data_IF_216108536521
#
_entry.id   IF_216108536521
#
_cell.length_a   1.000
_cell.length_b   1.000
_cell.length_c   1.000
_cell.angle_alpha   90.00
_cell.angle_beta   90.00
_cell.angle_gamma   90.00
#
_symmetry.space_group_name_H-M   'P 1'
#
loop_
_entity.id
_entity.type
_entity.pdbx_description
1 polymer ?
#
# COMPACT_ATOMS: atom_id res chain seq x y z
N UNK A 1 63.73 25.97 -43.22
CA UNK A 1 62.97 26.99 -44.14
C UNK A 1 62.01 26.00 -45.00
N UNK A 2 60.99 25.77 -44.74
CA UNK A 2 59.80 25.11 -45.55
C UNK A 2 58.57 25.07 -45.14
N UNK A 3 57.80 26.39 -45.66
CA UNK A 3 56.45 25.94 -45.18
C UNK A 3 55.83 25.47 -46.16
N UNK A 4 54.16 24.96 -45.71
CA UNK A 4 52.90 24.53 -46.21
C UNK A 4 52.22 24.07 -45.28
N UNK A 5 51.09 24.45 -44.83
CA UNK A 5 50.02 24.67 -45.55
C UNK A 5 49.39 23.36 -45.38
N UNK A 6 48.49 23.05 -44.31
CA UNK A 6 47.19 22.19 -44.24
C UNK A 6 46.34 22.57 -44.71
N UNK A 7 45.53 21.94 -45.54
CA UNK A 7 43.95 21.88 -46.14
C UNK A 7 43.46 20.87 -45.74
N UNK A 8 42.76 21.01 -44.95
CA UNK A 8 41.96 20.35 -44.18
C UNK A 8 40.50 20.50 -45.12
N UNK A 9 39.87 19.24 -45.66
CA UNK A 9 38.72 18.72 -46.58
C UNK A 9 38.07 18.81 -45.12
N UNK A 10 36.86 19.69 -44.86
CA UNK A 10 35.84 19.20 -44.10
C UNK A 10 34.33 18.19 -45.34
N UNK A 11 34.54 17.02 -45.35
CA UNK A 11 33.41 16.64 -45.61
C UNK A 11 31.65 16.67 -44.08
N UNK A 12 31.15 16.94 -45.07
CA UNK A 12 29.70 16.91 -44.22
C UNK A 12 28.99 16.00 -45.00
N UNK A 13 28.19 14.83 -43.74
CA UNK A 13 27.50 14.00 -44.27
C UNK A 13 26.04 14.96 -43.89
N UNK A 14 25.43 14.61 -45.00
CA UNK A 14 23.88 14.65 -44.76
C UNK A 14 23.24 14.05 -44.73
N UNK A 15 22.61 13.19 -43.72
CA UNK A 15 22.05 11.79 -43.55
C UNK A 15 20.49 12.65 -43.54
N UNK A 16 19.94 11.90 -44.60
CA UNK A 16 18.39 12.42 -45.27
C UNK A 16 17.52 11.07 -43.70
N UNK A 17 16.80 11.39 -42.69
CA UNK A 17 15.84 10.63 -42.12
C UNK A 17 14.46 11.15 -42.79
N UNK A 18 13.91 10.31 -42.81
CA UNK A 18 12.90 10.41 -43.34
C UNK A 18 11.65 10.43 -42.47
N UNK A 19 10.84 11.47 -42.26
CA UNK A 19 9.88 11.63 -41.79
C UNK A 19 9.09 10.56 -41.51
N UNK A 20 8.74 10.10 -40.79
CA UNK A 20 7.52 8.99 -40.32
C UNK A 20 7.08 9.47 -39.01
N UNK A 21 5.50 10.05 -39.47
CA UNK A 21 4.62 10.56 -38.25
C UNK A 21 4.05 9.56 -36.98
N UNK A 22 4.75 9.33 -36.22
CA UNK A 22 3.67 8.06 -35.35
C UNK A 22 2.51 8.57 -34.93
N UNK A 23 1.74 7.88 -35.58
CA UNK A 23 -0.39 8.26 -35.36
C UNK A 23 -0.28 8.43 -33.60
N UNK A 24 -1.03 9.29 -33.90
CA UNK A 24 -1.60 9.93 -32.66
C UNK A 24 -2.22 8.18 -32.10
N UNK A 25 -1.32 7.27 -31.23
CA UNK A 25 -1.91 6.31 -30.72
C UNK A 25 -2.57 7.08 -29.33
N UNK A 26 -3.86 7.01 -29.06
CA UNK A 26 -4.34 7.51 -28.05
C UNK A 26 -3.97 5.99 -26.94
N UNK A 27 -3.23 6.40 -26.02
CA UNK A 27 -3.18 5.63 -24.65
C UNK A 27 -4.46 5.85 -24.03
N UNK A 28 -4.98 4.92 -24.56
CA UNK A 28 -6.01 4.07 -23.93
C UNK A 28 -5.23 3.17 -22.26
N UNK A 29 -5.37 4.22 -21.27
CA UNK A 29 -4.54 3.64 -20.47
C UNK A 29 -5.27 2.29 -20.02
N UNK A 30 -4.10 1.40 -19.92
CA UNK A 30 -4.56 0.07 -19.92
C UNK A 30 -5.01 0.12 -18.11
N UNK A 31 -6.55 -0.33 -18.46
CA UNK A 31 -7.06 -0.05 -16.87
C UNK A 31 -6.12 -0.91 -16.02
N UNK A 32 -5.87 0.05 -14.54
CA UNK A 32 -5.00 -0.54 -13.92
C UNK A 32 -6.20 -1.80 -12.97
N UNK A 33 -5.58 -2.99 -13.24
CA UNK A 33 -6.38 -4.16 -12.26
C UNK A 33 -6.39 -3.81 -11.14
N UNK A 34 -6.62 -3.00 -10.08
CA UNK A 34 -7.18 -3.20 -8.86
C UNK A 34 -7.81 -4.08 -8.71
N UNK A 35 -6.96 -4.96 -8.11
CA UNK A 35 -7.74 -6.60 -7.31
C UNK A 35 -8.43 -5.89 -6.11
N UNK A 36 -9.46 -5.41 -6.68
CA UNK A 36 -10.84 -5.01 -5.59
C UNK A 36 -10.63 -6.17 -4.52
N UNK A 37 -10.53 -6.15 -3.45
CA UNK A 37 -11.10 -6.90 -2.41
C UNK A 37 -12.59 -7.45 -2.46
N UNK A 38 -13.09 -6.56 -2.80
CA UNK A 38 -14.76 -6.78 -3.52
C UNK A 38 -15.05 -8.05 -4.33
N UNK A 39 -14.10 -8.82 -4.47
CA UNK A 39 -14.45 -9.71 -5.52
C UNK A 39 -14.75 -10.95 -4.28
N UNK A 40 -13.98 -10.71 -3.07
CA UNK A 40 -14.34 -11.83 -1.66
C UNK A 40 -15.05 -11.80 -0.79
N UNK A 41 -16.33 -11.50 -1.65
CA UNK A 41 -17.78 -11.69 -0.61
C UNK A 41 -17.92 -13.08 -1.71
N UNK A 42 -18.37 -13.82 -0.62
CA UNK A 42 -18.89 -15.15 -1.07
C UNK A 42 -17.87 -15.81 -2.02
N UNK A 43 -16.52 -16.16 -1.23
CA UNK A 43 -15.77 -17.54 -1.17
C UNK A 43 -16.24 -18.55 -0.37
N UNK A 44 -16.95 -20.37 -1.05
CA UNK A 44 -17.02 -20.97 0.38
C UNK A 44 -15.79 -21.71 0.84
N UNK A 45 -15.75 -22.22 1.63
CA UNK A 45 -15.18 -23.22 3.30
C UNK A 45 -14.22 -23.70 2.24
N UNK A 46 -14.00 -23.40 0.73
CA UNK A 46 -13.09 -24.85 0.31
C UNK A 46 -11.77 -23.74 -0.51
N UNK A 47 -12.20 -22.15 -0.37
CA UNK A 47 -11.19 -21.69 -1.47
C UNK A 47 -9.59 -21.87 -0.63
N UNK A 48 -8.81 -22.85 -1.05
CA UNK A 48 -7.05 -22.67 -0.77
C UNK A 48 -6.60 -22.20 -1.93
N UNK A 49 -6.72 -20.83 -1.48
CA UNK A 49 -5.63 -19.79 -1.74
C UNK A 49 -4.26 -20.27 -2.58
N UNK A 50 -3.62 -20.03 -3.91
CA UNK A 50 -2.92 -20.37 -4.65
C UNK A 50 -1.80 -19.48 -4.15
N UNK A 51 -0.15 -20.16 -4.07
CA UNK A 51 0.85 -19.33 -4.09
C UNK A 51 0.79 -18.14 -5.33
N UNK A 52 1.34 -16.79 -4.99
CA UNK A 52 1.82 -16.22 -6.18
C UNK A 52 3.32 -15.09 -5.93
N UNK A 53 3.60 -14.91 -7.25
CA UNK A 53 4.87 -14.27 -6.74
C UNK A 53 4.89 -13.12 -7.05
N UNK A 54 5.29 -12.22 -6.31
CA UNK A 54 4.80 -10.51 -5.73
C UNK A 54 6.37 -10.16 -6.80
N UNK A 55 7.55 -10.44 -6.99
CA UNK A 55 8.63 -10.29 -7.68
C UNK A 55 9.17 -11.32 -7.44
N UNK A 56 10.68 -11.49 -8.52
CA UNK A 56 11.43 -12.07 -8.55
C UNK A 56 12.14 -12.71 -7.18
N UNK A 57 12.02 -13.93 -6.78
CA UNK A 57 12.59 -14.55 -5.85
C UNK A 57 11.45 -14.30 -4.29
N UNK A 58 10.55 -13.61 -4.37
CA UNK A 58 9.21 -13.47 -3.67
C UNK A 58 7.98 -14.30 -3.55
N UNK A 59 7.84 -14.99 -2.81
CA UNK A 59 6.35 -15.62 -2.95
C UNK A 59 5.63 -15.76 -1.60
N UNK A 60 4.41 -15.55 -2.02
CA UNK A 60 3.33 -15.44 -0.81
C UNK A 60 2.30 -16.35 -0.70
N UNK A 61 2.57 -16.96 0.41
CA UNK A 61 1.54 -18.23 0.40
C UNK A 61 0.37 -18.00 1.70
N UNK A 62 -0.51 -18.43 1.30
CA UNK A 62 -1.51 -18.84 2.75
C UNK A 62 -1.73 -19.20 3.32
N UNK A 63 -1.47 -19.29 4.42
CA UNK A 63 -1.52 -20.32 5.85
C UNK A 63 -2.63 -20.54 6.46
N UNK A 64 -3.18 -19.37 7.30
CA UNK A 64 -4.37 -20.07 7.89
C UNK A 64 -4.65 -18.48 8.93
N UNK A 65 -5.37 -18.69 10.25
CA UNK A 65 -5.82 -17.66 10.74
C UNK A 65 -4.58 -17.26 11.75
N UNK A 66 -5.38 -15.93 12.66
CA UNK A 66 -4.58 -15.40 13.91
C UNK A 66 -5.31 -15.40 15.06
N UNK A 67 -5.44 -15.94 15.80
CA UNK A 67 -6.13 -16.00 16.86
C UNK A 67 -5.47 -14.87 17.58
N UNK A 68 -5.87 -13.69 16.90
CA UNK A 68 -5.51 -12.40 18.18
C UNK A 68 -6.65 -11.54 19.12
N UNK A 69 -5.93 -10.92 20.04
CA UNK A 69 -6.69 -10.76 21.57
C UNK A 69 -7.73 -9.63 21.27
N UNK A 70 -7.39 -9.09 19.47
CA UNK A 70 -8.60 -7.93 19.32
C UNK A 70 -9.88 -8.42 18.38
N UNK A 71 -9.42 -9.49 17.16
CA UNK A 71 -10.29 -9.90 16.30
C UNK A 71 -9.38 -10.74 15.05
N UNK A 72 -10.09 -11.75 15.05
CA UNK A 72 -9.85 -12.92 14.29
C UNK A 72 -9.41 -12.11 13.03
N UNK A 73 -8.41 -12.46 12.22
CA UNK A 73 -7.85 -12.11 10.90
C UNK A 73 -7.40 -13.57 10.32
N UNK A 74 -7.19 -13.54 9.12
CA UNK A 74 -6.06 -14.75 8.39
C UNK A 74 -4.61 -14.23 8.04
N UNK A 75 -3.68 -14.77 8.33
CA UNK A 75 -2.74 -14.45 7.58
C UNK A 75 -1.73 -15.15 6.61
N UNK A 76 -1.07 -14.30 5.62
CA UNK A 76 0.12 -15.06 4.70
C UNK A 76 1.36 -14.97 5.02
N UNK A 77 2.29 -15.81 4.20
CA UNK A 77 3.53 -15.70 4.63
C UNK A 77 4.68 -15.51 3.16
N UNK A 78 5.32 -13.78 3.49
CA UNK A 78 6.38 -14.27 2.38
C UNK A 78 7.47 -14.79 2.49
N UNK A 79 7.69 -15.59 1.55
CA UNK A 79 9.28 -16.19 1.49
C UNK A 79 10.18 -15.61 0.72
N UNK A 80 11.01 -15.55 1.00
CA UNK A 80 12.06 -15.42 -0.51
C UNK A 80 13.46 -16.46 -0.48
N UNK A 81 13.37 -16.99 -1.80
CA UNK A 81 14.35 -18.12 -2.02
C UNK A 81 13.74 -19.40 -0.67
N UNK A 82 12.79 -19.68 -0.51
CA UNK A 82 12.42 -20.62 0.28
C UNK A 82 12.44 -20.22 2.29
N UNK A 83 12.84 -18.95 1.91
CA UNK A 83 13.16 -18.42 3.25
C UNK A 83 12.24 -18.13 3.95
N UNK A 84 11.49 -17.84 5.15
CA UNK A 84 10.01 -17.09 5.73
C UNK A 84 11.10 -15.75 5.85
N UNK A 85 10.00 -14.72 5.62
CA UNK A 85 10.27 -12.81 5.53
C UNK A 85 9.42 -12.12 6.24
N UNK A 86 8.67 -12.38 6.02
CA UNK A 86 7.34 -11.95 6.91
C UNK A 86 5.77 -12.78 7.11
N UNK A 87 5.29 -12.55 8.64
CA UNK A 87 3.98 -13.07 8.28
C UNK A 87 3.02 -11.57 8.00
N UNK A 88 2.09 -11.73 7.26
CA UNK A 88 1.37 -10.57 7.14
C UNK A 88 0.08 -10.93 7.12
N UNK A 89 -1.00 -9.87 7.27
CA UNK A 89 -2.14 -9.81 7.61
C UNK A 89 -3.17 -9.91 5.88
N UNK A 90 -3.70 -11.00 5.74
CA UNK A 90 -4.42 -11.51 4.61
C UNK A 90 -5.41 -10.26 4.15
N UNK A 91 -6.15 -9.67 4.86
CA UNK A 91 -7.33 -9.03 4.74
C UNK A 91 -6.59 -7.85 3.71
N UNK A 92 -5.45 -6.95 4.86
CA UNK A 92 -4.63 -5.95 3.84
C UNK A 92 -4.14 -6.61 2.54
N UNK A 93 -3.49 -7.32 2.85
CA UNK A 93 -2.80 -7.95 1.64
C UNK A 93 -1.84 -7.61 1.06
N UNK A 94 -1.13 -7.51 -0.25
CA UNK A 94 -0.17 -6.60 -0.51
C UNK A 94 -0.88 -5.94 -1.52
N UNK A 95 -0.44 -4.40 -1.07
CA UNK A 95 -0.85 -3.16 -2.52
C UNK A 95 0.37 -2.95 -2.87
N UNK A 96 0.54 -3.13 -4.26
CA UNK A 96 1.31 -2.68 -5.14
C UNK A 96 1.34 -1.40 -5.21
N UNK A 97 2.11 -0.50 -5.56
CA UNK A 97 2.31 0.70 -6.22
C UNK A 97 2.50 0.68 -7.36
N UNK A 98 3.91 0.29 -7.70
CA UNK A 98 4.63 -0.20 -8.79
C UNK A 98 5.63 -1.79 -8.57
N UNK A 99 5.73 -2.35 -9.97
CA UNK A 99 6.95 -3.49 -9.88
C UNK A 99 7.70 -3.25 -8.79
N UNK A 100 8.07 -2.45 -8.70
CA UNK A 100 9.69 -2.50 -7.08
C UNK A 100 8.99 -1.89 -6.17
N UNK A 101 7.66 -1.31 -5.85
CA UNK A 101 7.65 -0.70 -4.50
C UNK A 101 5.94 -1.30 -3.98
N UNK A 102 5.98 -2.03 -2.61
CA UNK A 102 4.59 -2.40 -2.46
C UNK A 102 4.54 -2.28 -1.11
N UNK A 103 3.17 -2.18 -0.37
CA UNK A 103 2.68 -1.83 1.04
C UNK A 103 2.24 -3.26 1.16
N UNK A 104 2.13 -3.36 2.87
CA UNK A 104 1.75 -4.54 3.69
C UNK A 104 1.93 -4.50 4.88
N UNK A 105 0.87 -5.03 5.43
CA UNK A 105 0.62 -5.03 7.07
C UNK A 105 1.03 -6.30 7.57
N UNK A 106 2.16 -6.11 8.54
CA UNK A 106 2.70 -7.66 9.21
C UNK A 106 1.66 -8.05 10.23
N UNK A 107 1.84 -9.55 10.76
CA UNK A 107 1.72 -9.87 11.89
C UNK A 107 2.68 -10.34 12.61
N UNK A 108 2.41 -9.45 14.01
CA UNK A 108 4.33 -9.59 15.22
C UNK A 108 3.39 -10.49 16.29
N UNK A 109 4.22 -10.77 16.93
CA UNK A 109 4.67 -11.81 18.16
C UNK A 109 3.39 -13.07 17.97
N UNK A 110 3.92 -13.66 16.87
CA UNK A 110 3.34 -14.71 16.52
C UNK A 110 3.90 -16.41 17.07
N UNK A 111 3.39 -17.19 18.02
CA UNK A 111 3.33 -17.96 18.88
C UNK A 111 1.95 -19.26 18.43
N UNK A 112 2.74 -20.21 18.67
CA UNK A 112 1.31 -21.61 18.31
C UNK A 112 0.21 -20.71 19.78
N UNK A 113 -0.87 -21.08 19.09
CA UNK A 113 -2.06 -20.89 20.42
C UNK A 113 -1.82 -21.47 21.35
N UNK A 114 -2.17 -20.42 22.63
CA UNK A 114 -1.86 -21.02 23.81
C UNK A 114 -3.20 -22.33 24.70
N UNK A 115 -4.21 -22.06 23.98
CA UNK A 115 -5.27 -23.43 24.52
C UNK A 115 -6.04 -24.19 23.49
N UNK A 116 -5.38 -25.54 24.18
CA UNK A 116 -5.01 -26.23 22.89
C UNK A 116 -6.32 -27.34 23.70
N UNK A 117 -6.78 -27.05 24.15
CA UNK A 117 -8.31 -28.10 24.54
C UNK A 117 -9.50 -27.72 23.68
N UNK A 118 -9.43 -27.09 22.18
CA UNK A 118 -10.49 -27.62 21.72
C UNK A 118 -10.22 -28.17 20.18
N UNK A 119 -10.74 -29.71 20.11
CA UNK A 119 -10.33 -30.84 19.25
C UNK A 119 -11.30 -29.90 17.99
N UNK A 120 -10.44 -29.08 17.04
CA UNK A 120 -11.15 -28.43 16.23
C UNK A 120 -10.24 -28.61 15.45
N UNK A 121 -10.33 -29.47 13.80
CA UNK A 121 -9.69 -29.41 12.41
C UNK A 121 -9.03 -28.72 12.09
N UNK A 122 -9.83 -27.07 12.31
CA UNK A 122 -9.57 -25.93 12.08
C UNK A 122 -8.10 -24.89 12.39
N UNK A 123 -7.69 -25.64 13.58
CA UNK A 123 -6.84 -25.36 14.71
C UNK A 123 -4.93 -25.46 13.83
N UNK A 124 -4.67 -26.54 13.33
CA UNK A 124 -3.46 -26.86 12.55
C UNK A 124 -3.13 -25.64 12.17
N UNK A 125 -3.47 -25.17 11.52
CA UNK A 125 -2.75 -24.21 11.06
C UNK A 125 -2.63 -22.36 11.89
N UNK A 126 -3.43 -22.43 12.64
CA UNK A 126 -3.83 -21.01 13.45
C UNK A 126 -2.11 -20.92 14.22
N UNK A 127 -2.10 -19.45 13.97
CA UNK A 127 -1.42 -18.82 14.86
C UNK A 127 -2.08 -18.09 16.04
N UNK A 128 -0.94 -17.50 16.93
CA UNK A 128 -1.36 -16.48 17.70
C UNK A 128 -0.46 -15.74 17.60
N UNK A 129 -1.63 -13.77 17.33
CA UNK A 129 -0.39 -12.50 16.72
C UNK A 129 -1.15 -11.54 16.91
N UNK A 130 -0.59 -10.37 16.29
CA UNK A 130 -1.18 -9.26 16.70
C UNK A 130 -0.89 -8.57 15.43
N UNK A 131 -1.76 -7.28 14.77
CA UNK A 131 -1.13 -6.29 13.78
C UNK A 131 0.19 -5.70 14.38
N UNK A 132 0.46 -5.60 13.15
CA UNK A 132 2.21 -5.41 13.27
C UNK A 132 2.35 -3.35 12.85
N UNK A 133 3.27 -3.59 11.89
CA UNK A 133 3.18 -2.61 11.04
C UNK A 133 3.13 -2.42 9.70
N UNK A 134 2.85 -1.21 9.16
CA UNK A 134 2.99 -1.06 7.65
C UNK A 134 4.09 -1.41 7.50
N UNK A 135 4.91 -2.54 6.40
CA UNK A 135 6.05 -2.35 5.79
C UNK A 135 5.70 -1.52 4.42
N UNK A 136 6.41 -0.42 3.93
CA UNK A 136 6.88 -0.14 2.41
C UNK A 136 8.07 -0.78 1.78
N UNK A 137 7.94 -1.57 1.18
CA UNK A 137 9.13 -1.98 0.60
C UNK A 137 9.64 -1.40 -0.71
N UNK A 138 10.69 -0.42 -0.98
CA UNK A 138 11.26 0.22 -2.02
C UNK A 138 12.68 -0.87 -2.76
N UNK A 139 12.16 -1.27 -4.27
CA UNK A 139 13.69 -2.43 -4.51
C UNK A 139 13.70 -2.72 -3.57
N UNK A 140 13.43 -4.03 -2.72
CA UNK A 140 13.70 -5.12 -1.89
C UNK A 140 14.20 -4.25 -0.75
N UNK A 141 13.86 -3.34 -0.40
CA UNK A 141 14.51 -2.91 0.93
C UNK A 141 13.11 -2.47 1.99
N UNK A 142 12.74 -2.74 2.87
CA UNK A 142 12.20 -2.75 4.07
C UNK A 142 12.03 -1.37 4.39
N UNK A 143 10.99 -0.36 4.80
CA UNK A 143 11.18 0.57 5.75
C UNK A 143 9.37 0.37 6.42
N UNK A 144 9.28 0.85 7.77
CA UNK A 144 7.91 1.20 8.57
C UNK A 144 6.93 2.31 7.73
N UNK A 145 6.14 2.15 7.60
CA UNK A 145 5.65 3.53 6.90
C UNK A 145 5.66 4.58 7.60
N UNK A 146 5.20 4.60 9.28
CA UNK A 146 5.69 5.11 10.35
C UNK A 146 6.73 5.88 10.62
N UNK A 147 7.89 5.37 10.05
CA UNK A 147 8.82 5.98 10.14
C UNK A 147 8.89 7.14 9.02
N UNK A 148 8.64 7.44 7.49
CA UNK A 148 8.74 7.69 6.55
C UNK A 148 7.71 8.87 6.66
N UNK A 149 6.50 9.07 7.38
CA UNK A 149 5.49 9.54 7.27
C UNK A 149 5.36 10.33 9.12
N UNK A 150 4.99 11.53 9.55
CA UNK A 150 5.29 11.95 10.29
C UNK A 150 3.36 11.60 10.76
N UNK A 151 3.26 11.50 12.31
CA UNK A 151 1.78 11.50 12.73
C UNK A 151 1.30 10.10 12.33
N UNK A 152 1.53 9.31 11.26
CA UNK A 152 1.07 7.53 10.83
C UNK A 152 0.84 7.39 12.34
N UNK A 153 0.07 6.42 12.33
CA UNK A 153 -0.17 5.85 13.26
C UNK A 153 -0.90 4.23 13.11
N UNK A 154 0.05 3.01 13.29
CA UNK A 154 -0.18 1.95 12.46
C UNK A 154 -1.30 1.36 12.58
N UNK A 155 -2.18 1.81 13.71
CA UNK A 155 -3.49 1.54 14.36
C UNK A 155 -4.80 2.05 13.50
N UNK A 156 -4.41 3.23 13.77
CA UNK A 156 -5.11 4.08 13.56
C UNK A 156 -5.69 4.55 11.23
N UNK A 157 -4.44 4.87 11.39
CA UNK A 157 -4.15 5.16 9.98
C UNK A 157 -5.09 5.14 8.62
N UNK A 158 -5.24 3.90 8.52
CA UNK A 158 -5.85 2.67 7.83
C UNK A 158 -4.92 2.95 6.17
N UNK A 159 -4.02 2.77 5.68
CA UNK A 159 -3.64 3.35 4.40
C UNK A 159 -4.35 2.41 3.73
N UNK A 160 -4.29 3.14 2.36
CA UNK A 160 -4.57 2.63 0.91
C UNK A 160 -3.96 3.15 -0.10
N UNK A 161 -3.38 2.15 -1.12
CA UNK A 161 -2.49 2.48 -2.33
C UNK A 161 -3.73 2.82 -3.54
N UNK A 162 -3.63 4.31 -3.91
CA UNK A 162 -4.27 4.32 -4.97
C UNK A 162 -3.48 5.47 -6.14
N UNK A 163 -3.29 5.01 -7.30
CA UNK A 163 -2.68 5.60 -8.57
C UNK A 163 -0.82 5.92 -7.74
N UNK A 164 -0.50 4.77 -7.22
CA UNK A 164 0.74 4.59 -7.12
C UNK A 164 1.33 5.72 -5.91
N UNK A 165 0.05 5.97 -5.05
CA UNK A 165 0.60 7.31 -3.68
C UNK A 165 0.05 6.43 -2.75
N UNK A 166 0.25 6.39 -1.40
CA UNK A 166 -0.36 5.86 -0.09
C UNK A 166 -1.01 7.10 0.42
N UNK A 167 -2.41 6.89 0.52
CA UNK A 167 -3.29 7.82 0.70
C UNK A 167 -3.91 7.15 2.29
N UNK A 168 -4.21 8.03 3.55
CA UNK A 168 -4.70 7.62 4.87
C UNK A 168 -4.76 8.42 6.22
N UNK A 169 -5.33 8.06 6.98
CA UNK A 169 -5.68 8.87 8.15
C UNK A 169 -4.42 9.58 8.88
N UNK A 170 -3.98 11.15 9.07
CA UNK A 170 -3.01 11.40 10.01
C UNK A 170 -3.73 11.99 11.44
N UNK A 171 -3.12 11.54 12.01
CA UNK A 171 -3.83 11.71 14.09
C UNK A 171 -2.81 12.23 14.36
N UNK A 172 -3.05 13.83 14.62
CA UNK A 172 -1.85 14.50 15.77
C UNK A 172 -2.26 15.09 16.96
N UNK A 173 -1.91 14.31 18.04
CA UNK A 173 -2.17 14.99 19.34
C UNK A 173 -1.72 16.22 19.56
N UNK A 174 -3.01 16.92 19.84
CA UNK A 174 -2.84 18.58 20.14
C UNK A 174 -2.65 19.09 21.44
N UNK A 175 -3.05 18.38 22.35
CA UNK A 175 -2.57 18.54 24.08
C UNK A 175 -2.60 16.86 24.88
N UNK A 176 -2.49 17.17 26.14
CA UNK A 176 -2.60 15.85 26.87
C UNK A 176 -3.59 15.83 27.77
N UNK A 177 -4.76 16.46 27.43
CA UNK A 177 -6.76 16.25 27.44
C UNK A 177 -6.97 14.93 26.64
N UNK A 178 -5.96 14.74 25.34
CA UNK A 178 -6.60 13.91 24.66
C UNK A 178 -7.08 14.51 22.97
N UNK A 179 -7.20 15.65 23.24
CA UNK A 179 -7.33 16.44 21.71
C UNK A 179 -6.56 16.01 21.06
N UNK A 180 -7.13 15.21 19.37
CA UNK A 180 -5.88 15.58 18.21
C UNK A 180 -6.63 16.02 17.20
N UNK A 181 -5.84 16.51 16.31
CA UNK A 181 -6.16 17.09 14.89
C UNK A 181 -6.14 15.88 14.28
N UNK A 182 -7.26 15.78 13.05
CA UNK A 182 -7.33 14.52 12.02
C UNK A 182 -7.14 15.48 10.49
N UNK A 183 -6.03 14.54 9.89
CA UNK A 183 -6.09 15.29 8.55
C UNK A 183 -5.89 14.08 7.61
N UNK A 184 -6.52 14.30 5.88
CA UNK A 184 -5.96 13.20 4.90
C UNK A 184 -5.18 13.83 4.66
N UNK A 185 -4.28 12.16 4.76
CA UNK A 185 -2.96 12.63 4.00
C UNK A 185 -2.23 11.72 2.68
N UNK A 186 -1.45 12.34 1.95
CA UNK A 186 -0.89 11.72 1.07
C UNK A 186 0.51 11.02 1.07
N UNK A 187 1.07 9.80 0.91
CA UNK A 187 2.41 9.94 1.05
C UNK A 187 2.73 9.51 -0.38
N UNK A 188 3.89 10.47 -1.20
CA UNK A 188 4.72 9.62 -2.26
C UNK A 188 5.55 8.94 -2.32
N UNK A 189 6.06 7.84 -2.31
CA UNK A 189 7.24 7.21 -2.44
C UNK A 189 8.26 7.52 -3.04
N UNK A 190 8.12 8.13 -4.45
CA UNK A 190 9.05 8.27 -5.44
C UNK A 190 9.34 10.15 -4.70
N UNK A 191 8.84 10.89 -4.23
CA UNK A 191 9.35 12.09 -3.60
C UNK A 191 9.63 11.73 -2.58
N UNK A 192 9.63 10.68 -1.44
CA UNK A 192 9.34 10.86 -0.36
C UNK A 192 8.94 11.93 0.52
N UNK A 193 7.70 12.11 -0.02
CA UNK A 193 6.66 13.48 0.49
C UNK A 193 5.46 12.94 1.46
N UNK A 194 4.89 13.86 2.11
CA UNK A 194 3.80 14.10 2.59
C UNK A 194 3.11 15.19 2.58
N UNK A 195 1.96 14.89 2.08
CA UNK A 195 1.06 15.77 1.80
C UNK A 195 0.04 15.88 2.97
N UNK A 196 -0.73 16.99 3.35
CA UNK A 196 -1.75 16.36 4.46
C UNK A 196 -2.09 17.96 4.35
N UNK A 197 -4.42 17.42 4.35
CA UNK A 197 -5.41 18.91 4.63
C UNK A 197 -6.19 18.20 5.67
N UNK A 198 -5.82 19.25 6.81
CA UNK A 198 -6.71 19.62 7.92
C UNK A 198 -7.69 19.13 7.46
N UNK A 199 -9.03 18.31 8.41
CA UNK A 199 -10.30 18.40 8.47
C UNK A 199 -10.77 19.00 9.39
N UNK A 200 -10.45 18.20 10.57
CA UNK A 200 -10.66 18.82 12.20
C UNK A 200 -10.19 18.68 13.30
N UNK A 201 -10.32 18.95 14.28
CA UNK A 201 -10.04 19.02 15.41
C UNK A 201 -11.37 18.17 16.06
N UNK A 202 -10.96 16.13 16.61
CA UNK A 202 -12.16 15.92 17.29
C UNK A 202 -12.05 14.53 17.86
N UNK A 203 -12.95 14.35 18.52
CA UNK A 203 -12.48 12.85 19.23
C UNK A 203 -13.62 11.82 17.72
N UNK A 204 -12.58 11.69 16.60
CA UNK A 204 -13.42 10.78 15.80
C UNK A 204 -13.69 9.59 16.69
N UNK A 205 -15.34 9.35 17.12
CA UNK A 205 -15.62 7.48 16.81
C UNK A 205 -15.55 6.84 16.17
N UNK A 206 -14.58 6.22 16.26
CA UNK A 206 -14.15 5.19 15.14
C UNK A 206 -15.20 4.05 15.21
N UNK A 207 -15.20 3.03 14.02
CA UNK A 207 -16.37 1.52 14.44
C UNK A 207 -16.10 1.21 15.99
N UNK A 208 -17.07 0.72 16.32
CA UNK A 208 -17.04 -0.53 17.43
C UNK A 208 -15.66 -0.72 18.14
N UNK A 209 -14.83 -0.97 17.18
CA UNK A 209 -13.30 -1.49 17.61
C UNK A 209 -12.20 -0.28 16.76
N UNK A 210 -12.32 0.78 17.06
CA UNK A 210 -11.16 2.14 17.17
C UNK A 210 -10.70 2.27 15.74
N UNK A 211 -11.46 1.64 14.37
CA UNK A 211 -10.96 2.41 13.00
C UNK A 211 -11.22 3.23 12.85
N UNK A 212 -10.32 3.85 11.13
CA UNK A 212 -11.09 4.66 10.48
C UNK A 212 -11.14 3.69 9.03
N UNK A 213 -12.16 3.40 7.87
CA UNK A 213 -12.50 3.27 6.92
C UNK A 213 -11.37 3.62 5.95
N UNK A 214 -10.44 2.42 5.55
CA UNK A 214 -9.19 2.91 4.60
C UNK A 214 -10.00 3.62 3.07
N UNK A 215 -9.05 4.87 3.02
CA UNK A 215 -9.56 5.76 1.79
C UNK A 215 -9.72 5.02 0.71
N UNK A 216 -10.25 5.15 -0.36
CA UNK A 216 -10.81 4.71 -1.49
C UNK A 216 -11.11 5.25 -2.74
N UNK A 217 -11.12 4.86 -4.08
CA UNK A 217 -11.45 5.40 -4.96
C UNK A 217 -12.26 5.39 -6.07
N UNK A 218 -13.08 6.03 -6.26
CA UNK A 218 -14.33 5.54 -6.87
C UNK A 218 -14.39 7.42 -7.91
N UNK A 219 -15.28 6.73 -9.19
CA UNK A 219 -14.40 7.96 -10.32
C UNK A 219 -13.66 9.11 -10.33
N UNK A 220 -12.27 8.35 -10.21
CA UNK A 220 -11.34 9.68 -10.50
C UNK A 220 -11.47 10.60 -8.98
N UNK A 221 -12.13 9.51 -7.61
CA UNK A 221 -13.00 10.93 -6.56
C UNK A 221 -11.75 10.18 -5.74
N UNK A 222 -10.79 10.21 -4.75
CA UNK A 222 -10.70 9.80 -3.57
C UNK A 222 -11.64 10.37 -2.58
N UNK A 223 -11.86 9.09 -1.44
CA UNK A 223 -12.81 9.37 -0.46
C UNK A 223 -12.56 9.13 0.49
N UNK A 224 -12.62 10.24 1.63
CA UNK A 224 -12.23 9.76 2.78
C UNK A 224 -13.05 10.01 4.14
N UNK A 225 -13.94 8.66 4.60
CA UNK A 225 -14.92 8.30 4.79
C UNK A 225 -15.05 8.47 6.74
N UNK A 226 -15.19 9.48 7.32
CA UNK A 226 -15.52 9.44 8.52
C UNK A 226 -16.59 9.04 9.35
N UNK A 227 -16.35 8.86 10.44
CA UNK A 227 -17.66 8.68 11.03
C UNK A 227 -18.95 9.47 10.91
N UNK A 228 -20.13 9.23 11.16
CA UNK A 228 -21.05 9.85 11.07
C UNK A 228 -21.38 10.93 9.73
N UNK A 229 -21.20 10.09 8.67
CA UNK A 229 -21.70 10.70 7.61
C UNK A 229 -20.35 11.89 6.95
N UNK A 230 -19.09 11.91 7.58
CA UNK A 230 -18.37 12.90 7.22
C UNK A 230 -17.62 12.11 6.45
N UNK A 231 -17.98 12.27 5.01
CA UNK A 231 -17.74 11.95 3.87
C UNK A 231 -16.71 13.30 3.26
N UNK A 232 -15.37 13.17 3.17
CA UNK A 232 -14.57 14.13 2.44
C UNK A 232 -13.94 13.76 1.23
N UNK A 233 -14.10 14.57 -0.03
CA UNK A 233 -13.57 14.37 -1.25
C UNK A 233 -12.24 15.19 -1.96
N UNK A 234 -11.75 14.46 -2.21
CA UNK A 234 -10.59 14.77 -3.23
C UNK A 234 -10.20 14.32 -4.27
N UNK A 235 -9.17 14.91 -5.16
CA UNK A 235 -8.93 14.66 -6.92
C UNK A 235 -7.48 13.98 -5.94
N UNK A 236 -7.11 13.00 -7.44
CA UNK A 236 -5.69 12.83 -6.85
C UNK A 236 -4.43 13.48 -6.66
N UNK A 237 -4.20 14.59 -6.02
CA UNK A 237 -3.40 15.37 -5.84
C UNK A 237 -3.80 15.71 -4.08
N UNK A 238 -4.69 15.07 -3.41
CA UNK A 238 -5.28 15.57 -2.54
C UNK A 238 -5.83 16.98 -2.28
N UNK A 239 -6.56 17.86 -3.10
CA UNK A 239 -7.08 18.66 -3.22
C UNK A 239 -8.77 18.41 -3.32
N UNK A 240 -9.23 19.37 -1.93
CA UNK A 240 -10.79 19.25 -2.04
C UNK A 240 -11.68 19.49 -3.37
N UNK A 241 -12.73 18.40 -4.07
CA UNK A 241 -13.54 18.95 -4.41
C UNK A 241 -14.77 20.05 -3.48
N UNK A 242 -14.54 21.66 -3.99
CA UNK A 242 -15.89 22.52 -3.67
C UNK A 242 -17.17 22.06 -4.14
#
# INVERSE_FOLDING_TARGET
MKNAIYLSILTVFISCNSNKTPATGTHTAKKNTTVKAAIIAKAGKDDTFKPYKLNEGYTVTDTGLVDATVMETTYAVITQNGKLIDTIDKDFGIQKLNDNTHLYLTITDTAPPEDQTIDKTEYKRSISGSLGNYILVVNGKKQNLSKLTPDFNNYFSSPSVINGKIYFWQIKKIDTAGNNSISAAQYNPVTQKTIAHYLNNDYIETDDAGYFAAPYLKNDTIYFDGANDKLTKFNKDLKLYN
#
